data_IF_704683093112
#
_entry.id   IF_704683093112
#
_cell.length_a   1.000
_cell.length_b   1.000
_cell.length_c   1.000
_cell.angle_alpha   90.00
_cell.angle_beta   90.00
_cell.angle_gamma   90.00
#
_symmetry.space_group_name_H-M   'P 1'
#
loop_
_entity.id
_entity.type
_entity.pdbx_description
1 polymer ?
#
# COMPACT_ATOMS: atom_id res chain seq x y z
N UNK A 1 22.01 15.66 -2.35
CA UNK A 1 21.16 14.57 -2.66
C UNK A 1 21.55 13.39 -1.44
N UNK A 2 20.87 12.86 -0.95
CA UNK A 2 20.97 11.50 0.08
C UNK A 2 21.19 10.73 -0.93
N UNK A 3 21.89 9.44 -0.15
CA UNK A 3 22.08 8.49 -1.09
C UNK A 3 20.79 7.61 -0.56
N UNK A 4 20.28 7.45 -1.90
CA UNK A 4 19.40 6.18 -2.06
C UNK A 4 19.65 4.75 -1.28
N UNK A 5 19.05 4.48 -0.15
CA UNK A 5 18.86 3.65 0.96
C UNK A 5 18.00 2.53 0.04
N UNK A 6 18.82 1.26 -0.14
CA UNK A 6 17.76 0.03 -0.23
C UNK A 6 17.00 -0.62 0.48
N UNK A 7 15.81 -0.34 1.07
CA UNK A 7 15.41 -0.83 2.43
C UNK A 7 14.85 -2.13 2.43
N UNK A 8 14.41 -2.69 1.31
CA UNK A 8 13.72 -4.04 0.82
C UNK A 8 15.37 -4.98 0.13
N UNK A 9 16.18 -5.00 0.66
CA UNK A 9 17.22 -5.99 0.36
C UNK A 9 16.48 -6.23 -1.44
N UNK A 10 15.73 -5.94 -2.15
CA UNK A 10 15.02 -6.25 -3.45
C UNK A 10 16.19 -6.04 -4.32
N UNK A 11 16.13 -7.02 -5.83
CA UNK A 11 16.10 -6.62 -7.19
C UNK A 11 15.19 -6.85 -8.00
N UNK A 12 15.01 -6.22 -9.21
CA UNK A 12 14.62 -6.65 -9.86
C UNK A 12 14.56 -7.97 -10.16
N UNK A 13 15.85 -9.15 -10.21
CA UNK A 13 15.38 -10.07 -10.59
C UNK A 13 14.83 -10.82 -9.23
N UNK A 14 15.46 -10.58 -8.23
CA UNK A 14 15.05 -11.66 -7.01
C UNK A 14 13.39 -10.93 -7.11
N UNK A 15 12.94 -9.92 -7.05
CA UNK A 15 10.83 -9.38 -6.85
C UNK A 15 10.85 -10.68 -7.24
N UNK A 16 9.47 -10.95 -6.20
CA UNK A 16 8.07 -12.16 -6.36
C UNK A 16 7.28 -11.31 -6.06
N UNK A 17 5.76 -10.73 -7.15
CA UNK A 17 4.93 -9.92 -6.63
C UNK A 17 4.06 -11.09 -5.82
N UNK A 18 3.35 -10.24 -4.90
CA UNK A 18 2.62 -11.27 -4.17
C UNK A 18 1.55 -12.25 -4.72
N UNK A 19 0.86 -13.19 -4.13
CA UNK A 19 0.20 -14.30 -4.69
C UNK A 19 -1.54 -13.44 -5.41
N UNK A 20 -1.82 -12.48 -4.46
CA UNK A 20 -2.95 -11.57 -4.72
C UNK A 20 -2.72 -10.36 -6.00
N UNK A 21 -1.55 -10.53 -6.50
CA UNK A 21 -1.72 -9.67 -8.11
C UNK A 21 -0.85 -10.59 -8.79
N UNK A 22 -0.88 -12.18 -8.92
CA UNK A 22 -0.76 -13.10 -9.99
C UNK A 22 -1.94 -12.94 -10.70
N UNK A 23 -1.54 -13.17 -11.97
CA UNK A 23 -2.12 -12.95 -13.29
C UNK A 23 -3.56 -13.92 -13.58
N UNK A 24 -3.50 -14.97 -13.03
CA UNK A 24 -4.47 -15.88 -12.96
C UNK A 24 -5.88 -15.51 -12.39
N UNK A 25 -6.23 -14.80 -11.86
CA UNK A 25 -7.32 -14.18 -11.23
C UNK A 25 -8.18 -13.42 -12.48
N UNK A 26 -9.37 -13.65 -12.02
CA UNK A 26 -10.35 -14.17 -12.71
C UNK A 26 -11.41 -12.30 -12.93
N UNK A 27 -11.26 -11.75 -11.61
CA UNK A 27 -11.53 -10.66 -11.83
C UNK A 27 -10.36 -10.01 -10.85
N UNK A 28 -9.69 -8.71 -11.44
CA UNK A 28 -8.73 -7.76 -11.71
C UNK A 28 -9.32 -6.67 -11.09
N UNK A 29 -9.62 -6.43 -9.53
CA UNK A 29 -9.91 -4.93 -8.98
C UNK A 29 -8.92 -4.35 -8.46
N UNK A 30 -7.91 -3.57 -9.29
CA UNK A 30 -6.93 -2.88 -8.98
C UNK A 30 -7.06 -1.35 -8.19
N UNK A 31 -6.42 -1.67 -6.94
CA UNK A 31 -6.67 -0.26 -6.20
C UNK A 31 -5.41 0.00 -6.36
N UNK A 32 -4.62 0.98 -6.42
CA UNK A 32 -3.36 1.58 -6.89
C UNK A 32 -2.83 1.74 -5.37
N UNK A 33 -3.63 2.06 -4.12
CA UNK A 33 -3.37 2.43 -2.99
C UNK A 33 -2.83 0.94 -2.29
N UNK A 34 -3.92 0.43 -2.24
CA UNK A 34 -3.94 -1.41 -1.58
C UNK A 34 -3.35 -2.55 -2.18
N UNK A 35 -2.63 -1.99 -3.45
CA UNK A 35 -1.85 -2.97 -4.16
C UNK A 35 -0.11 -2.61 -3.91
N UNK A 36 -0.24 -0.83 -3.80
CA UNK A 36 1.36 -0.37 -3.84
C UNK A 36 1.75 -1.44 -1.81
N UNK A 37 0.73 -1.28 -1.19
CA UNK A 37 0.70 -1.53 -0.05
C UNK A 37 0.90 -3.09 0.19
N UNK A 38 0.45 -3.83 -0.67
CA UNK A 38 0.56 -5.55 -0.53
C UNK A 38 2.04 -5.51 -1.01
N UNK A 39 2.48 -4.68 -1.69
CA UNK A 39 3.86 -5.17 -2.51
C UNK A 39 4.85 -4.51 -1.66
N UNK A 40 4.57 -3.63 -0.93
CA UNK A 40 5.38 -3.05 0.44
C UNK A 40 5.75 -4.24 1.16
N UNK A 41 4.66 -4.35 1.55
CA UNK A 41 4.58 -5.59 3.08
C UNK A 41 5.36 -6.89 2.23
N UNK A 42 4.82 -7.13 1.19
CA UNK A 42 5.29 -8.36 0.92
C UNK A 42 6.94 -8.36 0.92
N UNK A 43 7.61 -6.95 0.40
CA UNK A 43 8.77 -6.99 0.05
C UNK A 43 9.67 -6.86 1.18
N UNK A 44 9.30 -6.37 2.33
CA UNK A 44 9.45 -6.62 3.70
C UNK A 44 9.87 -8.10 4.09
N UNK A 45 9.24 -9.10 3.49
CA UNK A 45 8.54 -10.34 4.00
C UNK A 45 7.37 -10.36 5.03
N UNK A 46 7.07 -9.94 5.34
CA UNK A 46 5.64 -9.68 5.78
C UNK A 46 4.59 -10.73 5.32
N UNK A 47 3.39 -10.70 6.16
CA UNK A 47 2.10 -11.03 5.53
C UNK A 47 1.34 -9.68 5.12
N UNK A 48 1.23 -9.43 3.66
CA UNK A 48 0.14 -8.55 3.55
C UNK A 48 -1.59 -8.67 3.26
N UNK A 49 -1.72 -9.79 3.91
CA UNK A 49 -3.05 -10.60 3.33
C UNK A 49 -3.94 -9.69 5.53
N UNK A 50 -2.75 -9.47 6.10
CA UNK A 50 -2.96 -8.91 7.29
C UNK A 50 -3.89 -7.83 7.14
N UNK A 51 -3.56 -6.85 6.49
CA UNK A 51 -3.51 -5.12 6.51
C UNK A 51 -5.14 -5.50 5.55
N UNK A 52 -5.88 -6.56 5.14
CA UNK A 52 -6.80 -5.99 4.26
C UNK A 52 -8.32 -6.52 5.06
N UNK A 53 -8.37 -6.43 6.59
CA UNK A 53 -9.26 -6.45 6.84
C UNK A 53 -10.66 -5.01 6.62
N UNK A 54 -10.22 -4.76 6.25
CA UNK A 54 -11.39 -3.30 5.47
C UNK A 54 -12.11 -4.66 4.57
N UNK A 55 -11.72 -5.04 3.87
CA UNK A 55 -12.44 -5.94 3.03
C UNK A 55 -13.44 -6.43 3.75
N UNK A 56 -13.74 -6.55 4.75
CA UNK A 56 -14.84 -7.07 5.24
C UNK A 56 -15.57 -6.48 5.99
N UNK A 57 -14.79 -4.66 6.46
CA UNK A 57 -15.53 -4.04 6.86
C UNK A 57 -16.39 -2.94 6.06
N UNK A 58 -16.08 -3.45 4.43
CA UNK A 58 -16.66 -2.73 3.40
C UNK A 58 -18.32 -2.39 4.32
N UNK A 59 -19.21 -1.24 3.76
CA UNK A 59 -20.71 -0.76 4.39
C UNK A 59 -20.91 0.04 3.91
N UNK A 60 -22.33 -0.01 3.71
CA UNK A 60 -23.01 1.10 2.63
C UNK A 60 -23.12 2.93 3.92
N UNK A 61 -22.52 3.89 3.29
CA UNK A 61 -22.64 5.32 3.40
C UNK A 61 -23.65 6.01 2.83
N UNK A 62 -25.39 5.75 3.17
CA UNK A 62 -26.34 5.97 2.16
C UNK A 62 -26.91 5.02 0.83
N UNK A 63 -26.27 5.48 0.15
CA UNK A 63 -26.54 4.61 -1.22
C UNK A 63 -24.79 4.50 -1.99
N UNK A 64 -24.26 4.87 -1.09
CA UNK A 64 -22.92 4.72 -1.81
C UNK A 64 -21.84 3.13 -0.92
N UNK A 65 -20.88 2.55 -1.13
CA UNK A 65 -20.08 2.31 -0.54
C UNK A 65 -18.80 2.79 -0.15
N UNK A 66 -18.88 2.38 0.95
CA UNK A 66 -17.31 3.30 1.83
C UNK A 66 -16.49 2.76 0.95
N UNK A 67 -15.32 3.97 0.68
CA UNK A 67 -13.97 3.50 0.02
C UNK A 67 -13.13 2.80 0.64
N UNK A 68 -12.59 1.54 0.24
CA UNK A 68 -11.75 0.71 0.43
C UNK A 68 -10.58 0.75 0.88
N UNK A 69 -9.51 1.19 1.78
CA UNK A 69 -8.23 1.01 1.60
C UNK A 69 -7.62 0.43 2.88
N UNK A 70 -6.28 0.01 2.97
CA UNK A 70 -5.72 -0.49 4.56
C UNK A 70 -5.81 0.72 5.17
N UNK A 71 -6.11 0.66 6.61
CA UNK A 71 -5.78 1.38 7.54
C UNK A 71 -4.42 1.84 8.19
N UNK A 72 -4.31 3.68 7.78
CA UNK A 72 -2.94 3.90 7.86
C UNK A 72 -2.81 3.53 9.82
N UNK A 73 -3.61 3.21 10.35
CA UNK A 73 -3.06 3.23 11.91
C UNK A 73 -3.20 1.10 12.29
N UNK A 74 -3.86 0.76 10.97
CA UNK A 74 -3.58 -0.41 11.16
C UNK A 74 -2.38 -0.99 10.60
N UNK A 75 -1.50 -0.17 9.55
CA UNK A 75 -0.26 -0.53 9.06
C UNK A 75 0.62 0.05 9.78
N UNK A 76 0.76 0.86 11.01
CA UNK A 76 1.74 0.78 11.95
C UNK A 76 1.63 0.36 13.00
N UNK A 77 0.66 -0.39 13.35
CA UNK A 77 0.42 -1.32 14.44
C UNK A 77 1.24 -2.32 14.20
N UNK A 78 0.69 -3.02 12.56
CA UNK A 78 0.55 -4.00 12.59
C UNK A 78 2.01 -4.16 11.80
N UNK A 79 2.79 -3.17 11.13
CA UNK A 79 4.21 -3.70 10.39
C UNK A 79 5.32 -2.41 10.82
N UNK A 80 4.43 -1.46 11.55
CA UNK A 80 5.33 -0.35 11.63
C UNK A 80 5.51 0.89 10.75
N UNK A 81 4.87 0.83 9.60
CA UNK A 81 4.54 1.05 8.82
C UNK A 81 3.92 2.81 8.31
N UNK A 82 4.02 3.67 8.49
CA UNK A 82 3.42 5.08 7.99
C UNK A 82 3.93 5.97 6.84
N UNK A 83 2.37 6.01 6.23
CA UNK A 83 1.87 6.33 5.00
C UNK A 83 1.75 7.40 5.00
N UNK A 84 2.30 9.00 4.71
CA UNK A 84 1.84 10.38 4.59
C UNK A 84 1.63 10.82 3.58
N UNK A 85 0.42 11.59 3.21
CA UNK A 85 0.05 12.30 2.09
C UNK A 85 0.72 14.07 2.18
N UNK A 86 2.26 14.15 1.29
CA UNK A 86 2.64 15.13 1.44
C UNK A 86 2.55 16.14 0.14
N UNK A 87 1.88 17.61 1.19
CA UNK A 87 1.55 18.74 -0.06
C UNK A 87 2.81 19.05 -0.57
N UNK A 88 2.93 19.26 -1.78
CA UNK A 88 4.06 20.33 -2.78
C UNK A 88 3.87 21.74 -1.96
N UNK A 89 5.35 21.72 -1.64
CA UNK A 89 5.79 23.00 -0.84
C UNK A 89 6.62 23.99 -2.00
N UNK A 90 6.67 24.90 -2.33
CA UNK A 90 7.08 25.43 -3.29
C UNK A 90 7.56 26.97 -2.09
N UNK A 91 8.62 27.42 -2.27
CA UNK A 91 9.11 28.49 -1.52
C UNK A 91 8.64 30.14 -2.27
N UNK A 92 8.16 30.67 -1.15
CA UNK A 92 7.50 32.02 -1.40
C UNK A 92 8.69 32.88 -2.74
N UNK A 93 9.76 32.97 -2.27
CA UNK A 93 10.79 33.30 -3.55
C UNK A 93 10.89 33.09 -5.11
N UNK A 94 10.06 31.33 -5.36
CA UNK A 94 10.11 30.93 -6.35
C UNK A 94 8.68 31.11 -7.17
N UNK A 95 7.63 31.81 -6.36
CA UNK A 95 6.44 32.03 -6.96
C UNK A 95 6.82 33.55 -8.21
#
# INVERSE_FOLDING_TARGET
>A
MSEVQNIFALTPETYQPHALHCHDQNFRETNCYSDLVIEIINGLGLNAVACLGYTLAADFEGDQWTFGKPSHHDLENLYGVRIEELSLYRALVDQ
#
